data_IF_330115148301
#
_entry.id   IF_330115148301
#
_cell.length_a   1.000
_cell.length_b   1.000
_cell.length_c   1.000
_cell.angle_alpha   90.00
_cell.angle_beta   90.00
_cell.angle_gamma   90.00
#
_symmetry.space_group_name_H-M   'P 1'
#
loop_
_entity.id
_entity.type
_entity.pdbx_description
1 polymer ?
#
# COMPACT_ATOMS: atom_id res chain seq x y z
N UNK A 1 2.46 17.09 3.20
CA UNK A 1 1.71 15.54 2.81
C UNK A 1 2.36 14.17 2.43
N UNK A 2 2.68 13.33 3.65
CA UNK A 2 3.58 12.20 3.79
C UNK A 2 3.36 10.84 2.72
N UNK A 3 3.94 10.94 2.09
CA UNK A 3 3.10 9.42 1.25
C UNK A 3 4.20 8.65 1.81
N UNK A 4 3.83 6.78 1.75
CA UNK A 4 4.29 5.85 2.37
C UNK A 4 4.32 4.94 1.06
N UNK A 5 4.93 4.65 0.05
CA UNK A 5 5.04 3.53 -0.75
C UNK A 5 5.76 2.30 -0.64
N UNK A 6 5.11 1.16 -0.41
CA UNK A 6 5.11 -0.26 -0.42
C UNK A 6 4.92 -0.91 -1.60
N UNK A 7 5.98 -1.78 -1.88
CA UNK A 7 6.00 -2.86 -2.72
C UNK A 7 6.30 -4.63 -2.16
N UNK A 8 4.79 -5.23 -2.71
CA UNK A 8 5.48 -6.81 -2.36
C UNK A 8 4.94 -7.49 -3.78
N UNK A 9 5.45 -8.18 -4.28
CA UNK A 9 5.17 -9.44 -5.19
C UNK A 9 4.68 -10.63 -4.17
N UNK A 10 3.46 -10.80 -4.00
CA UNK A 10 3.10 -11.83 -3.89
C UNK A 10 1.71 -12.13 -4.43
N UNK A 11 1.30 -12.78 -5.55
CA UNK A 11 0.15 -13.36 -5.67
C UNK A 11 -0.36 -14.16 -4.52
N UNK A 12 -0.83 -14.40 -3.42
CA UNK A 12 -1.69 -15.17 -2.29
C UNK A 12 -2.74 -15.10 -2.72
N UNK A 13 -3.48 -16.03 -3.03
CA UNK A 13 -5.10 -16.37 -2.74
C UNK A 13 -5.84 -16.27 -1.54
N UNK A 14 -7.05 -15.44 -1.05
CA UNK A 14 -7.39 -15.43 0.18
C UNK A 14 -7.22 -16.93 1.04
N UNK A 15 -7.58 -18.46 0.61
CA UNK A 15 -7.60 -19.17 1.46
C UNK A 15 -5.87 -19.46 1.77
N UNK A 16 -5.42 -19.47 1.07
CA UNK A 16 -3.84 -19.84 2.10
C UNK A 16 -2.82 -18.67 2.71
N UNK A 17 -3.73 -17.60 3.13
CA UNK A 17 -3.71 -16.43 4.03
C UNK A 17 -3.51 -16.87 5.34
N UNK A 18 -4.98 -17.55 5.60
CA UNK A 18 -5.29 -18.17 7.22
C UNK A 18 -4.15 -19.32 7.20
N UNK A 19 -3.65 -20.03 6.19
CA UNK A 19 -2.67 -21.54 6.63
C UNK A 19 -1.16 -20.95 6.78
N UNK A 20 -1.19 -19.93 6.75
CA UNK A 20 0.68 -19.88 6.44
C UNK A 20 1.23 -18.47 7.76
N UNK A 21 0.59 -18.00 8.95
CA UNK A 21 0.86 -17.35 9.80
C UNK A 21 1.52 -16.11 9.00
N UNK A 22 1.05 -15.73 7.85
CA UNK A 22 0.87 -14.19 7.00
C UNK A 22 1.12 -12.90 7.85
N UNK A 23 2.26 -13.11 8.93
CA UNK A 23 2.55 -12.01 9.57
C UNK A 23 3.41 -10.82 8.36
N UNK A 24 3.34 -10.32 7.44
CA UNK A 24 4.19 -9.50 6.78
C UNK A 24 3.70 -8.37 6.14
N UNK A 25 1.69 -8.64 6.10
CA UNK A 25 1.18 -7.26 6.07
C UNK A 25 1.37 -6.34 7.33
N UNK A 26 1.19 -7.27 8.42
CA UNK A 26 1.63 -6.74 10.05
C UNK A 26 2.90 -6.03 9.91
N UNK A 27 3.87 -6.89 9.85
CA UNK A 27 5.52 -6.48 10.22
C UNK A 27 5.63 -4.95 9.22
N UNK A 28 5.03 -4.97 8.15
CA UNK A 28 4.96 -3.87 7.16
C UNK A 28 4.25 -2.47 8.07
N UNK A 29 3.22 -2.49 7.89
CA UNK A 29 2.23 -1.76 8.65
C UNK A 29 2.74 -0.99 10.26
N UNK A 30 3.65 -1.85 11.12
CA UNK A 30 4.35 -1.76 12.16
C UNK A 30 5.69 -0.92 11.48
N UNK A 31 6.53 -1.26 10.67
CA UNK A 31 7.50 -0.47 10.50
C UNK A 31 6.99 0.51 9.63
N UNK A 32 5.69 0.84 9.15
CA UNK A 32 5.96 2.03 8.50
C UNK A 32 5.32 3.36 9.75
N UNK A 33 4.57 2.93 10.75
CA UNK A 33 3.81 3.58 11.75
C UNK A 33 5.63 3.91 12.62
N UNK A 34 5.72 2.52 12.80
CA UNK A 34 7.23 3.52 13.61
C UNK A 34 7.85 4.24 13.06
N UNK A 35 8.27 4.30 11.63
CA UNK A 35 8.98 5.66 10.93
C UNK A 35 8.22 6.68 10.64
N UNK A 36 7.15 6.71 10.54
CA UNK A 36 6.38 7.82 9.68
C UNK A 36 5.77 8.65 11.36
N UNK A 37 6.25 9.72 11.29
CA UNK A 37 6.14 11.11 12.52
C UNK A 37 4.70 12.27 12.47
N UNK A 38 4.34 11.91 11.27
CA UNK A 38 3.46 13.37 10.63
C UNK A 38 2.10 12.62 11.66
N UNK A 39 0.70 13.65 10.88
CA UNK A 39 -0.43 13.06 11.34
C UNK A 39 -0.68 12.06 10.23
N UNK A 40 -1.34 10.59 10.83
CA UNK A 40 -1.44 9.28 10.08
C UNK A 40 -2.96 9.39 9.23
N UNK A 41 -3.82 10.46 10.41
CA UNK A 41 -4.98 10.06 9.44
C UNK A 41 -5.54 11.24 8.58
N UNK A 42 -4.07 12.26 8.45
CA UNK A 42 -4.16 13.14 7.24
C UNK A 42 -3.53 12.61 6.17
N UNK A 43 -2.41 11.81 6.44
CA UNK A 43 -2.05 11.06 5.66
C UNK A 43 -1.91 10.09 4.82
N UNK A 44 -1.89 10.40 2.89
CA UNK A 44 -1.95 9.46 1.61
C UNK A 44 -1.56 8.76 1.35
N UNK A 45 -1.88 7.43 1.63
CA UNK A 45 -1.24 5.97 1.55
C UNK A 45 -0.75 5.15 0.29
N UNK A 46 0.12 5.31 -0.52
CA UNK A 46 0.10 4.58 -2.00
C UNK A 46 1.02 3.39 -2.11
N UNK A 47 -0.05 2.48 -1.88
CA UNK A 47 -0.27 0.48 -1.32
C UNK A 47 0.15 0.13 -3.21
N UNK A 48 1.58 0.07 -3.58
CA UNK A 48 1.97 -0.48 -4.63
C UNK A 48 2.16 -1.92 -4.76
N UNK A 49 1.42 -2.54 -5.46
CA UNK A 49 1.09 -4.08 -5.53
C UNK A 49 0.00 -4.59 -4.85
N UNK A 50 -0.96 -3.78 -4.63
CA UNK A 50 -1.37 -3.78 -2.85
C UNK A 50 -2.41 -5.30 -2.89
N UNK A 51 -2.23 -6.13 -3.73
CA UNK A 51 -3.36 -7.29 -3.91
C UNK A 51 -4.06 -6.99 -3.51
N UNK A 52 -4.78 -8.29 -2.42
CA UNK A 52 -5.76 -7.85 -1.57
C UNK A 52 -6.41 -6.88 -0.66
N UNK A 53 -5.55 -5.65 -0.40
CA UNK A 53 -5.33 -4.72 0.28
C UNK A 53 -4.75 -5.43 1.88
N UNK A 54 -4.78 -6.30 2.41
CA UNK A 54 -3.65 -6.54 3.60
C UNK A 54 -3.28 -5.77 4.64
N UNK A 55 -2.57 -4.94 3.73
CA UNK A 55 -1.40 -3.81 4.39
C UNK A 55 -2.00 -3.01 4.20
N UNK A 56 -2.99 -2.46 3.35
CA UNK A 56 -3.99 -1.07 4.32
C UNK A 56 -5.13 -1.41 5.58
N UNK A 57 -5.24 -2.46 5.11
CA UNK A 57 -6.18 -3.26 6.80
C UNK A 57 -5.58 -2.99 8.13
N UNK A 58 -4.16 -3.34 7.87
CA UNK A 58 -3.25 -3.46 8.87
C UNK A 58 -2.77 -1.60 9.45
N UNK A 59 -2.36 -0.82 8.17
CA UNK A 59 -2.26 0.12 8.36
C UNK A 59 -3.21 1.10 9.07
N UNK A 60 -4.54 0.68 8.28
CA UNK A 60 -5.64 1.42 9.76
C UNK A 60 -5.95 1.46 10.76
N UNK A 61 -5.39 0.01 11.56
CA UNK A 61 -5.19 -0.12 13.06
C UNK A 61 -4.18 0.93 13.61
N UNK A 62 -3.21 1.25 12.71
CA UNK A 62 -2.41 2.59 13.45
C UNK A 62 -2.53 3.70 12.93
N UNK A 63 -4.20 4.04 12.40
CA UNK A 63 -4.59 5.40 12.59
C UNK A 63 -4.27 5.87 10.27
N UNK A 64 -3.75 5.31 10.27
CA UNK A 64 -3.85 5.80 8.70
C UNK A 64 -5.35 5.19 8.58
N UNK A 65 -5.51 6.86 7.09
CA UNK A 65 -6.61 6.78 7.05
C UNK A 65 -7.60 6.94 5.55
N UNK A 66 -6.25 7.41 4.56
CA UNK A 66 -6.61 7.58 2.96
C UNK A 66 -5.90 6.55 2.46
N UNK A 67 -6.57 5.93 1.27
CA UNK A 67 -5.25 4.72 0.83
C UNK A 67 -5.56 4.92 -0.95
N UNK A 68 -4.42 5.31 -1.59
CA UNK A 68 -4.68 4.25 -3.04
C UNK A 68 -3.77 3.46 -3.49
N UNK A 69 -4.16 2.69 -3.81
CA UNK A 69 -4.23 1.26 -4.34
C UNK A 69 -3.43 1.14 -5.71
N UNK A 70 -2.01 0.62 -6.41
CA UNK A 70 -1.97 -0.07 -7.69
C UNK A 70 -1.52 -1.21 -7.46
N UNK A 71 -1.77 -2.18 -8.59
CA UNK A 71 -1.85 -3.99 -8.91
C UNK A 71 -2.13 -4.37 -10.02
N UNK A 72 -0.98 -4.88 -10.75
CA UNK A 72 -1.02 -6.01 -11.55
C UNK A 72 -2.10 -6.96 -12.25
N UNK A 73 -3.10 -7.01 -11.07
CA UNK A 73 -3.85 -8.36 -11.21
C UNK A 73 -5.02 -7.45 -11.11
N UNK A 74 -6.32 -7.44 -11.92
CA UNK A 74 -7.35 -6.90 -12.12
C UNK A 74 -8.30 -7.74 -10.73
N UNK A 75 -8.05 -8.86 -11.01
CA UNK A 75 -8.79 -9.96 -9.55
C UNK A 75 -8.58 -9.54 -8.16
N UNK A 76 -7.41 -9.19 -8.05
CA UNK A 76 -6.43 -8.51 -6.58
C UNK A 76 -7.48 -7.35 -6.49
N UNK A 77 -7.18 -6.50 -7.27
CA UNK A 77 -7.98 -5.29 -7.14
C UNK A 77 -9.81 -5.07 -6.85
N UNK A 78 -10.07 -6.36 -7.40
CA UNK A 78 -11.77 -6.26 -6.84
C UNK A 78 -11.86 -6.69 -5.19
N UNK A 79 -10.80 -7.31 -4.75
CA UNK A 79 -10.45 -8.01 -3.30
C UNK A 79 -10.44 -6.56 -2.50
N UNK A 80 -9.12 -6.40 -3.01
CA UNK A 80 -8.82 -4.67 -3.26
C UNK A 80 -10.06 -3.32 -2.45
N UNK A 81 -10.81 -3.72 -3.84
CA UNK A 81 -12.07 -2.49 -3.31
C UNK A 81 -12.87 -3.25 -2.33
N UNK A 82 -13.23 -4.14 -2.24
CA UNK A 82 -14.42 -4.85 -1.38
C UNK A 82 -13.53 -4.81 0.08
N UNK A 83 -12.25 -4.16 0.58
CA UNK A 83 -12.12 -3.79 1.81
C UNK A 83 -12.50 -2.19 2.30
N UNK A 84 -13.06 -1.55 1.51
CA UNK A 84 -13.82 -0.77 1.71
C UNK A 84 -12.34 0.38 2.31
N UNK A 85 -11.43 0.55 2.22
CA UNK A 85 -10.53 1.22 2.45
C UNK A 85 -9.85 2.16 1.33
N UNK A 86 -10.13 1.53 0.48
CA UNK A 86 -8.92 2.57 -1.00
C UNK A 86 -10.10 3.57 -1.36
N UNK A 87 -9.87 4.86 -1.78
CA UNK A 87 -10.04 5.66 -2.45
C UNK A 87 -10.27 5.99 -3.81
N UNK A 88 -9.02 5.11 -4.27
CA UNK A 88 -9.40 4.67 -5.74
C UNK A 88 -8.08 3.97 -5.23
N UNK A 89 -7.92 2.60 -6.65
CA UNK A 89 -7.31 1.89 -7.10
C UNK A 89 -7.47 1.64 -8.82
N UNK A 90 -5.99 1.53 -9.05
CA UNK A 90 -5.70 1.38 -10.37
C UNK A 90 -4.78 0.28 -10.78
N UNK A 91 -5.50 -0.69 -11.93
CA UNK A 91 -4.96 -1.66 -12.42
C UNK A 91 -2.99 -1.43 -13.60
N UNK A 92 -2.08 -1.54 -12.86
CA UNK A 92 -0.97 -1.14 -13.64
C UNK A 92 0.12 -2.33 -13.30
N UNK A 93 0.90 -2.43 -14.24
CA UNK A 93 1.68 -3.74 -14.33
C UNK A 93 3.59 -3.14 -13.82
N UNK A 94 3.81 -3.19 -12.56
CA UNK A 94 4.75 -2.47 -12.37
C UNK A 94 6.14 -3.21 -13.46
N UNK A 95 6.63 -2.09 -14.13
CA UNK A 95 7.74 -1.81 -14.96
C UNK A 95 7.47 -1.87 -16.00
N UNK A 96 6.32 -2.07 -16.81
CA UNK A 96 5.82 -2.05 -18.61
C UNK A 96 5.10 -0.29 -18.42
N UNK A 97 4.43 -0.16 -16.93
CA UNK A 97 3.44 1.05 -17.39
C UNK A 97 4.02 2.13 -15.88
N UNK A 98 4.19 3.48 -17.06
CA UNK A 98 4.57 4.42 -15.41
C UNK A 98 3.44 4.58 -14.55
N UNK A 99 3.99 4.66 -12.99
CA UNK A 99 2.89 5.29 -12.14
C UNK A 99 2.32 5.82 -12.40
N UNK A 100 1.02 6.02 -11.67
CA UNK A 100 0.20 7.30 -12.21
C UNK A 100 0.95 8.65 -11.51
N UNK A 101 1.44 9.34 -12.47
CA UNK A 101 2.49 10.49 -11.80
C UNK A 101 1.72 11.84 -11.06
N UNK A 102 0.22 11.56 -11.20
CA UNK A 102 -0.73 12.40 -10.54
C UNK A 102 -0.32 12.13 -8.76
N UNK A 103 -0.33 10.39 -8.55
CA UNK A 103 0.81 10.00 -7.43
C UNK A 103 1.80 10.47 -7.13
N UNK A 104 2.91 10.06 -7.93
CA UNK A 104 4.15 10.55 -7.87
C UNK A 104 4.99 11.60 -7.39
N UNK A 105 3.85 12.56 -7.78
CA UNK A 105 4.09 14.40 -6.95
C UNK A 105 4.39 14.41 -5.84
N UNK A 106 4.24 13.41 -4.85
CA UNK A 106 4.16 13.34 -2.96
C UNK A 106 4.65 12.24 -3.05
N UNK A 107 5.98 11.51 -3.63
CA UNK A 107 7.10 10.72 -3.64
C UNK A 107 8.46 11.47 -3.66
N UNK A 108 8.00 12.39 -4.29
CA UNK A 108 9.42 13.31 -4.85
C UNK A 108 10.58 13.66 -3.70
N UNK A 109 9.78 14.20 -2.12
CA UNK A 109 10.18 14.68 -0.97
C UNK A 109 10.90 13.47 -0.33
N UNK A 110 10.51 11.74 -0.89
CA UNK A 110 11.17 10.91 0.06
C UNK A 110 12.32 10.27 -0.21
N UNK A 111 12.41 10.39 -1.40
CA UNK A 111 13.95 9.82 -2.26
C UNK A 111 15.14 10.46 -2.13
N UNK A 112 14.90 11.60 -1.35
CA UNK A 112 15.87 12.48 -1.23
C UNK A 112 16.94 12.23 0.42
N UNK A 113 15.92 11.66 1.21
CA UNK A 113 16.41 11.04 2.82
C UNK A 113 17.13 10.00 3.16
N UNK A 114 17.10 9.49 1.62
CA UNK A 114 17.97 7.55 1.69
C UNK A 114 19.33 7.99 0.58
N UNK A 115 20.13 8.77 0.92
CA UNK A 115 21.12 9.01 0.95
C UNK A 115 22.33 9.11 1.39
N UNK A 116 23.35 8.77 1.73
CA UNK A 116 24.13 9.31 2.94
C UNK A 116 24.72 10.37 2.64
#
# INVERSE_FOLDING_TARGET
>A
MNCVQFSKTTDVIPDDVAILEYRAPGLAADSVAASFTGDRGAALVLDVACGTGLAAIQMKKHGFEHFVGVDGSKGMLELAKNTGLYEDVRHCMLGDDELPVQWVRVTKELCKATKP
#
